data_IF_481567367541
#
_entry.id   IF_481567367541
#
_cell.length_a   1.000
_cell.length_b   1.000
_cell.length_c   1.000
_cell.angle_alpha   90.00
_cell.angle_beta   90.00
_cell.angle_gamma   90.00
#
_symmetry.space_group_name_H-M   'P 1'
#
loop_
_entity.id
_entity.type
_entity.pdbx_description
1 polymer ?
#
# COMPACT_ATOMS: atom_id res chain seq x y z
N UNK A 1 -40.39 5.37 2.61
CA UNK A 1 -40.33 6.37 2.85
C UNK A 1 -39.17 7.22 2.43
N UNK A 2 -39.53 8.33 2.10
CA UNK A 2 -38.40 9.63 1.91
C UNK A 2 -38.71 10.93 2.40
N UNK A 3 -37.94 11.77 2.89
CA UNK A 3 -37.89 13.12 2.98
C UNK A 3 -38.04 14.04 1.83
N UNK A 4 -39.46 15.07 1.72
CA UNK A 4 -39.14 15.99 0.47
C UNK A 4 -40.16 17.35 1.09
N UNK A 5 -39.34 18.30 0.48
CA UNK A 5 -39.38 19.61 0.21
C UNK A 5 -40.35 20.09 -0.16
N UNK A 6 -41.37 21.08 0.20
CA UNK A 6 -42.22 21.81 -1.10
C UNK A 6 -42.30 23.60 -0.13
N UNK A 7 -42.54 23.86 -1.72
CA UNK A 7 -42.21 25.83 -0.78
C UNK A 7 -43.45 25.95 -1.90
N UNK A 8 -43.64 27.36 -1.24
CA UNK A 8 -44.62 28.54 -0.99
C UNK A 8 -44.42 29.65 -0.99
N UNK A 9 -44.89 30.07 -2.02
CA UNK A 9 -44.69 31.77 -2.29
C UNK A 9 -45.74 32.97 -1.60
N UNK A 10 -45.05 33.62 -1.17
CA UNK A 10 -46.36 34.49 -0.19
C UNK A 10 -46.31 36.04 -1.11
N UNK A 11 -47.42 36.20 -0.40
CA UNK A 11 -48.08 37.78 -1.22
C UNK A 11 -46.62 38.98 -1.55
N UNK A 12 -45.67 38.74 -0.68
CA UNK A 12 -44.76 39.59 -0.33
C UNK A 12 -43.22 39.18 -0.89
N UNK A 13 -43.49 38.34 -1.69
CA UNK A 13 -42.52 37.30 -2.68
C UNK A 13 -41.32 36.90 -1.69
N UNK A 14 -41.52 36.65 -0.46
CA UNK A 14 -41.12 35.45 0.25
C UNK A 14 -40.91 34.25 -0.13
N UNK A 15 -40.20 33.13 -0.09
CA UNK A 15 -40.29 31.42 -0.66
C UNK A 15 -39.79 30.76 1.49
N UNK A 16 -41.24 29.90 1.52
CA UNK A 16 -41.14 29.52 2.82
C UNK A 16 -41.21 28.13 2.48
N UNK A 17 -39.84 27.32 2.52
CA UNK A 17 -40.36 25.25 2.64
C UNK A 17 -40.58 24.73 4.00
N UNK A 18 -41.30 23.80 3.73
CA UNK A 18 -41.35 22.63 4.29
C UNK A 18 -41.50 21.31 4.15
N UNK A 19 -40.80 20.66 5.09
CA UNK A 19 -40.10 19.46 5.21
C UNK A 19 -41.44 18.54 5.49
N UNK A 20 -41.39 17.37 4.64
CA UNK A 20 -42.40 16.26 4.66
C UNK A 20 -41.57 14.87 4.71
N UNK A 21 -42.46 13.54 5.35
CA UNK A 21 -42.29 12.60 5.03
C UNK A 21 -43.23 12.06 4.37
N UNK A 22 -42.40 11.65 3.47
CA UNK A 22 -43.90 11.04 2.59
C UNK A 22 -43.53 9.30 1.82
N UNK A 23 -44.48 8.58 1.29
CA UNK A 23 -44.28 7.44 0.81
C UNK A 23 -45.04 7.39 -0.55
N UNK A 24 -44.30 6.57 -1.41
CA UNK A 24 -45.23 6.20 -2.38
C UNK A 24 -46.30 5.19 -2.89
N UNK A 25 -47.40 5.26 -2.89
CA UNK A 25 -48.26 4.28 -2.86
C UNK A 25 -49.03 3.75 -4.59
N UNK A 26 -49.26 2.85 -4.83
CA UNK A 26 -49.92 2.86 -6.21
C UNK A 26 -51.44 2.91 -6.46
N UNK A 27 -51.75 3.35 -7.03
CA UNK A 27 -53.35 3.93 -6.92
C UNK A 27 -54.04 3.40 -8.32
N UNK A 28 -54.50 2.71 -8.81
CA UNK A 28 -55.33 2.33 -9.75
C UNK A 28 -54.10 2.63 -11.10
N UNK A 29 -53.28 1.71 -11.23
CA UNK A 29 -51.71 1.98 -11.84
C UNK A 29 -50.92 3.23 -11.59
N UNK A 30 -51.48 4.13 -10.75
CA UNK A 30 -50.64 5.67 -10.80
C UNK A 30 -50.02 5.36 -9.46
N UNK A 31 -48.44 6.15 -9.17
CA UNK A 31 -47.84 6.15 -8.46
C UNK A 31 -48.21 7.51 -7.89
N UNK A 32 -49.17 7.50 -6.77
CA UNK A 32 -49.36 8.63 -6.19
C UNK A 32 -47.90 9.22 -4.48
N UNK A 33 -47.61 10.25 -4.25
CA UNK A 33 -46.95 10.34 -3.28
C UNK A 33 -47.95 10.79 -1.91
N UNK A 34 -48.28 10.08 -0.94
CA UNK A 34 -48.88 10.09 0.44
C UNK A 34 -47.84 10.79 1.27
N UNK A 35 -48.83 11.33 1.75
CA UNK A 35 -47.84 12.47 2.97
C UNK A 35 -48.31 11.97 4.32
N UNK A 36 -46.97 11.27 4.94
CA UNK A 36 -47.30 10.98 6.30
C UNK A 36 -46.85 11.51 7.51
N UNK A 37 -46.17 12.22 7.28
CA UNK A 37 -46.23 13.55 8.34
C UNK A 37 -45.74 14.84 7.68
N UNK A 38 -45.94 15.71 8.61
CA UNK A 38 -45.75 17.23 7.98
C UNK A 38 -44.44 17.54 9.19
N UNK A 39 -43.34 17.91 8.79
CA UNK A 39 -42.22 18.18 10.27
C UNK A 39 -42.23 19.58 10.30
N UNK A 40 -43.20 20.24 9.34
CA UNK A 40 -43.08 21.71 9.45
C UNK A 40 -41.76 22.68 8.99
N UNK A 41 -41.75 24.04 9.11
CA UNK A 41 -40.86 25.13 8.11
C UNK A 41 -39.40 23.97 8.05
N UNK A 42 -38.98 24.34 6.62
CA UNK A 42 -37.65 23.67 7.03
C UNK A 42 -36.42 25.04 7.82
N UNK A 43 -37.05 26.15 7.77
CA UNK A 43 -36.47 26.95 8.83
C UNK A 43 -36.37 27.33 10.03
N UNK A 44 -37.47 26.26 11.04
CA UNK A 44 -37.52 26.21 12.23
C UNK A 44 -37.63 24.82 12.38
N UNK A 45 -36.61 24.30 11.78
CA UNK A 45 -36.63 22.48 12.04
C UNK A 45 -35.54 22.23 13.52
N UNK A 46 -36.02 21.48 14.50
CA UNK A 46 -34.98 20.50 15.21
C UNK A 46 -34.38 20.10 13.98
N UNK A 47 -33.11 20.19 13.77
CA UNK A 47 -31.80 19.81 12.69
C UNK A 47 -31.03 18.43 13.76
N UNK A 48 -30.75 18.69 14.86
CA UNK A 48 -30.14 17.51 15.83
C UNK A 48 -31.76 16.67 15.83
N UNK A 49 -32.34 16.59 16.45
CA UNK A 49 -33.53 15.87 16.18
C UNK A 49 -34.08 15.04 14.99
N UNK A 50 -33.82 15.75 13.97
CA UNK A 50 -33.62 14.94 12.87
C UNK A 50 -32.68 13.84 12.63
N UNK A 51 -31.05 14.45 13.22
CA UNK A 51 -30.22 13.76 12.55
C UNK A 51 -29.96 12.39 14.16
N UNK A 52 -30.63 12.81 15.09
CA UNK A 52 -31.11 11.35 16.00
C UNK A 52 -32.01 10.70 15.90
N UNK A 53 -33.21 11.21 14.89
CA UNK A 53 -34.15 10.48 14.46
C UNK A 53 -33.22 9.29 13.34
N UNK A 54 -32.57 10.04 12.43
CA UNK A 54 -31.84 9.05 11.46
C UNK A 54 -30.72 7.99 11.51
N UNK A 55 -30.06 8.29 12.49
CA UNK A 55 -29.47 7.43 13.55
C UNK A 55 -30.43 6.46 14.29
N UNK A 56 -31.87 6.55 14.66
CA UNK A 56 -32.11 5.64 15.04
C UNK A 56 -32.64 4.61 14.11
N UNK A 57 -32.92 5.53 13.11
CA UNK A 57 -33.70 4.64 11.74
C UNK A 57 -32.20 3.37 11.04
N UNK A 58 -30.84 4.01 11.48
CA UNK A 58 -30.13 3.44 10.58
C UNK A 58 -29.79 2.28 11.57
N UNK A 59 -29.77 2.37 12.83
CA UNK A 59 -29.29 1.69 14.20
C UNK A 59 -29.99 0.43 13.73
N UNK A 60 -31.97 0.67 13.74
CA UNK A 60 -32.95 -0.24 13.53
C UNK A 60 -32.83 -1.33 11.67
N UNK A 61 -32.55 -0.56 11.01
CA UNK A 61 -31.64 -1.35 9.84
C UNK A 61 -30.96 -1.64 9.47
N UNK A 62 -29.74 -1.35 9.99
CA UNK A 62 -28.62 -1.92 10.11
C UNK A 62 -27.69 -2.17 11.12
N UNK A 63 -27.77 -2.77 12.18
CA UNK A 63 -27.36 -2.65 13.57
C UNK A 63 -26.08 -2.99 13.80
N UNK A 64 -25.15 -3.61 12.67
CA UNK A 64 -23.99 -3.42 12.36
C UNK A 64 -23.30 -1.84 11.69
N UNK A 65 -24.26 -0.80 11.50
CA UNK A 65 -23.78 0.21 10.93
C UNK A 65 -23.10 1.09 11.97
N UNK A 66 -23.48 0.84 13.68
CA UNK A 66 -22.79 1.70 14.87
C UNK A 66 -20.94 0.91 14.87
N UNK A 67 -20.55 -0.15 14.54
CA UNK A 67 -19.10 -0.55 14.14
C UNK A 67 -18.51 -0.02 13.21
N UNK A 68 -19.25 0.41 11.88
CA UNK A 68 -18.85 0.82 10.69
C UNK A 68 -19.20 2.73 10.76
N UNK A 69 -19.79 3.39 11.52
CA UNK A 69 -20.12 4.55 11.84
C UNK A 69 -18.26 5.13 12.22
N UNK A 70 -18.40 6.26 11.42
CA UNK A 70 -17.33 7.44 11.85
C UNK A 70 -17.60 7.88 13.49
N UNK A 71 -16.90 7.13 14.35
CA UNK A 71 -16.67 7.61 15.57
C UNK A 71 -17.13 8.90 16.05
N UNK A 72 -18.49 9.23 16.38
CA UNK A 72 -18.93 10.79 16.42
C UNK A 72 -18.22 11.98 17.17
N UNK A 73 -17.37 12.89 16.76
CA UNK A 73 -16.14 13.48 17.51
C UNK A 73 -14.97 13.98 16.26
N UNK A 74 -15.00 13.39 14.98
CA UNK A 74 -14.74 13.58 14.18
C UNK A 74 -15.49 14.43 12.98
N UNK A 75 -15.77 14.87 13.80
CA UNK A 75 -16.45 16.77 13.05
C UNK A 75 -14.85 17.31 12.07
N UNK A 76 -14.23 17.24 10.99
CA UNK A 76 -13.03 17.20 10.65
C UNK A 76 -12.26 18.53 10.31
N UNK A 77 -11.62 18.90 11.88
CA UNK A 77 -10.97 19.93 12.27
C UNK A 77 -9.70 18.70 13.57
N UNK A 78 -8.72 18.46 12.79
CA UNK A 78 -7.53 17.67 12.99
C UNK A 78 -7.12 16.62 13.07
N UNK A 79 -7.91 15.97 11.81
CA UNK A 79 -6.81 14.74 11.46
C UNK A 79 -7.27 14.59 9.91
N UNK A 80 -6.06 14.90 9.41
CA UNK A 80 -5.46 15.42 7.92
C UNK A 80 -4.38 13.74 7.37
N UNK A 81 -5.25 13.34 6.67
CA UNK A 81 -4.46 11.78 5.85
C UNK A 81 -3.12 12.22 5.44
N UNK A 82 -2.18 12.21 5.50
CA UNK A 82 -0.58 12.62 5.41
C UNK A 82 -0.25 11.84 4.03
N UNK A 83 -0.82 10.69 3.86
CA UNK A 83 -0.42 9.54 3.27
C UNK A 83 -1.15 8.16 3.10
N UNK A 84 -1.02 7.51 2.01
CA UNK A 84 -0.93 5.97 2.25
C UNK A 84 -0.38 5.70 1.23
N UNK A 85 0.50 4.42 1.38
CA UNK A 85 1.46 3.79 0.79
C UNK A 85 1.33 2.25 1.24
N UNK A 86 1.43 1.58 0.33
CA UNK A 86 1.54 -0.34 0.10
C UNK A 86 2.79 -0.40 1.28
N UNK A 87 2.61 -1.02 2.36
CA UNK A 87 3.56 -2.07 2.76
C UNK A 87 3.86 -3.59 2.60
N UNK A 88 2.34 -4.07 2.20
CA UNK A 88 2.22 -5.96 2.11
C UNK A 88 3.53 -6.66 1.31
N UNK A 89 3.87 -6.27 0.55
CA UNK A 89 4.90 -6.08 -0.57
C UNK A 89 6.28 -5.97 -0.09
N UNK A 90 6.13 -4.78 0.07
CA UNK A 90 8.14 -4.64 0.65
C UNK A 90 8.23 -5.28 2.19
N UNK A 91 7.40 -5.45 2.63
CA UNK A 91 6.98 -5.95 4.38
C UNK A 91 7.97 -8.20 3.98
N UNK A 92 6.86 -8.44 2.94
CA UNK A 92 7.35 -9.47 3.09
C UNK A 92 8.41 -9.92 2.04
N UNK A 93 8.78 -8.81 2.08
CA UNK A 93 10.01 -9.46 0.92
C UNK A 93 11.66 -9.15 2.16
N UNK A 94 11.53 -7.92 2.89
CA UNK A 94 11.98 -7.87 4.16
C UNK A 94 12.30 -8.94 5.18
N UNK A 95 11.16 -9.53 5.39
CA UNK A 95 11.09 -11.09 5.95
C UNK A 95 12.05 -12.15 4.98
N UNK A 96 11.30 -12.01 3.77
CA UNK A 96 12.13 -13.17 3.26
C UNK A 96 14.20 -12.59 2.91
N UNK A 97 13.94 -11.55 3.02
CA UNK A 97 15.56 -11.09 2.67
C UNK A 97 16.55 -11.27 4.11
N UNK A 98 16.11 -11.10 5.19
CA UNK A 98 16.66 -11.28 6.35
C UNK A 98 16.37 -13.12 7.00
N UNK A 99 15.34 -14.10 6.25
CA UNK A 99 15.44 -15.39 6.17
C UNK A 99 16.60 -16.19 5.63
N UNK A 100 16.97 -15.54 4.57
CA UNK A 100 18.14 -15.71 3.12
C UNK A 100 19.39 -14.97 3.72
N UNK A 101 19.69 -14.52 4.60
CA UNK A 101 20.62 -14.04 5.87
C UNK A 101 21.51 -12.79 4.67
N UNK A 102 20.63 -12.21 4.11
CA UNK A 102 20.99 -11.19 2.85
C UNK A 102 21.67 -9.84 3.62
N UNK A 103 20.61 -9.66 4.98
CA UNK A 103 21.19 -8.59 5.35
C UNK A 103 22.33 -8.61 6.17
N UNK A 104 22.58 -9.95 6.86
CA UNK A 104 23.75 -10.87 8.04
C UNK A 104 24.95 -10.48 6.67
N UNK A 105 25.07 -11.05 5.10
CA UNK A 105 25.88 -11.54 4.35
C UNK A 105 26.43 -9.95 4.27
N UNK A 106 25.67 -9.27 3.85
CA UNK A 106 25.58 -7.60 3.84
C UNK A 106 26.63 -6.40 4.61
N UNK A 107 26.13 -6.86 5.91
CA UNK A 107 26.80 -6.53 7.11
C UNK A 107 27.93 -6.74 6.87
N UNK A 108 28.24 -8.13 7.19
CA UNK A 108 29.27 -8.95 6.95
C UNK A 108 30.43 -7.94 6.37
N UNK A 109 29.71 -8.08 5.18
CA UNK A 109 30.98 -7.72 3.71
C UNK A 109 31.36 -5.84 4.06
N UNK A 110 30.16 -5.24 4.21
CA UNK A 110 30.35 -3.77 4.76
C UNK A 110 31.75 -3.64 6.01
N UNK A 111 31.31 -4.74 6.89
CA UNK A 111 32.51 -4.81 8.22
C UNK A 111 31.97 -3.39 8.97
N UNK A 112 32.87 -3.01 9.78
CA UNK A 112 32.59 -1.96 10.93
C UNK A 112 32.39 -0.42 10.11
N UNK A 113 32.52 -0.01 8.93
CA UNK A 113 32.35 1.06 7.84
C UNK A 113 31.13 1.59 8.47
N UNK A 114 31.54 2.63 9.27
CA UNK A 114 29.95 3.47 9.83
C UNK A 114 29.75 4.33 8.68
N UNK A 115 28.64 3.72 7.54
CA UNK A 115 28.24 4.92 6.58
C UNK A 115 27.00 5.60 7.48
N UNK A 116 26.86 6.76 6.95
CA UNK A 116 26.12 8.03 7.50
C UNK A 116 24.33 7.50 7.43
N UNK A 117 24.47 6.52 6.23
CA UNK A 117 23.24 6.18 5.84
C UNK A 117 23.13 4.41 5.83
N UNK A 118 22.04 4.05 5.73
CA UNK A 118 22.13 2.19 5.94
C UNK A 118 21.73 1.57 4.47
N UNK A 119 23.35 1.78 4.43
CA UNK A 119 23.29 0.71 3.00
C UNK A 119 22.39 -0.54 2.49
N UNK A 120 22.73 -1.45 3.74
CA UNK A 120 21.72 -2.74 3.68
C UNK A 120 20.46 -1.96 3.37
N UNK A 121 19.73 -1.27 3.66
CA UNK A 121 18.45 -0.59 3.52
C UNK A 121 18.31 -0.08 2.07
N UNK A 122 19.51 0.81 1.81
CA UNK A 122 19.25 1.24 0.22
C UNK A 122 18.76 -0.25 -0.65
N UNK A 123 19.50 -1.16 -0.58
CA UNK A 123 20.12 -2.35 -1.65
C UNK A 123 18.96 -3.07 -1.01
N UNK A 124 18.06 -3.24 -0.60
CA UNK A 124 17.28 -3.77 0.02
C UNK A 124 15.83 -3.33 -0.82
N UNK A 125 15.95 -1.88 -1.01
CA UNK A 125 14.86 -1.00 -1.56
C UNK A 125 15.11 -1.02 -2.85
N UNK A 126 16.11 -1.27 -3.38
CA UNK A 126 16.63 -1.30 -4.82
C UNK A 126 16.03 -2.74 -5.69
N UNK A 127 15.96 -3.84 -4.73
CA UNK A 127 15.74 -5.25 -4.80
C UNK A 127 14.18 -5.29 -4.64
N UNK A 128 13.74 -4.25 -3.73
CA UNK A 128 12.24 -4.55 -3.63
C UNK A 128 11.39 -4.09 -5.02
N UNK A 129 11.77 -2.84 -5.09
CA UNK A 129 11.41 -2.05 -6.00
C UNK A 129 11.60 -2.99 -7.61
N UNK A 130 12.76 -4.12 -7.67
CA UNK A 130 12.79 -4.58 -9.09
C UNK A 130 11.76 -5.67 -9.27
N UNK A 131 11.25 -6.05 -7.36
CA UNK A 131 10.34 -7.19 -7.61
C UNK A 131 9.00 -6.71 -7.81
N UNK A 132 8.98 -5.75 -7.21
CA UNK A 132 7.21 -5.07 -6.95
C UNK A 132 6.75 -4.50 -8.25
N UNK A 133 8.00 -3.38 -8.62
CA UNK A 133 7.64 -2.11 -9.64
C UNK A 133 9.20 -2.03 -10.51
N UNK A 134 9.31 -2.69 -10.93
CA UNK A 134 10.37 -2.55 -11.93
C UNK A 134 10.60 -1.76 -12.64
N UNK A 135 11.33 -0.81 -11.96
CA UNK A 135 11.67 0.70 -12.64
C UNK A 135 13.19 0.94 -12.77
N UNK A 136 13.18 2.27 -13.33
CA UNK A 136 14.90 2.89 -13.08
C UNK A 136 15.85 3.23 -12.51
N UNK A 137 16.61 3.41 -11.90
CA UNK A 137 17.24 3.91 -10.57
C UNK A 137 16.80 4.89 -10.10
N UNK A 138 16.83 6.21 -10.88
CA UNK A 138 16.08 7.47 -10.49
C UNK A 138 14.77 7.18 -9.82
N UNK A 139 14.29 6.05 -10.87
CA UNK A 139 12.40 5.66 -10.43
C UNK A 139 12.22 5.01 -9.45
N UNK A 140 13.01 4.24 -8.74
CA UNK A 140 13.02 3.33 -7.90
C UNK A 140 13.29 4.56 -6.71
N UNK A 141 14.67 4.98 -6.50
CA UNK A 141 14.71 6.50 -5.14
C UNK A 141 13.53 7.18 -5.30
N UNK A 142 12.46 7.43 -5.88
CA UNK A 142 11.37 8.01 -6.09
C UNK A 142 9.85 7.16 -5.23
N UNK A 143 9.92 6.00 -5.76
CA UNK A 143 9.39 5.01 -5.75
C UNK A 143 9.85 4.14 -4.04
N UNK A 144 10.83 4.15 -3.84
CA UNK A 144 11.26 4.40 -1.96
C UNK A 144 10.58 5.28 -0.85
N UNK A 145 10.60 6.50 -1.57
CA UNK A 145 10.65 8.04 -1.00
C UNK A 145 9.32 7.80 -0.67
N UNK A 146 8.32 7.64 -1.79
CA UNK A 146 7.11 8.26 -1.72
C UNK A 146 5.53 7.50 -1.97
N UNK A 147 6.49 5.93 -2.71
CA UNK A 147 4.99 5.18 -3.10
C UNK A 147 5.24 4.05 -2.06
N UNK A 148 6.17 3.66 -1.54
CA UNK A 148 6.27 2.21 -0.96
C UNK A 148 6.96 2.88 0.71
N UNK A 149 5.89 1.96 1.56
CA UNK A 149 6.63 1.63 2.79
C UNK A 149 7.77 0.90 3.00
N UNK A 150 9.14 1.35 3.13
CA UNK A 150 10.30 0.67 3.55
C UNK A 150 10.83 0.76 4.98
N UNK A 151 10.79 -0.75 5.73
CA UNK A 151 11.21 -0.25 7.12
C UNK A 151 12.68 -0.36 7.29
N UNK A 152 12.75 0.96 7.96
CA UNK A 152 13.75 1.37 8.35
C UNK A 152 14.37 2.35 7.38
N UNK A 153 13.97 2.74 6.43
CA UNK A 153 13.92 3.59 5.39
C UNK A 153 13.01 4.58 4.73
N UNK A 154 13.68 6.10 5.89
CA UNK A 154 12.34 6.91 5.39
C UNK A 154 12.49 7.60 3.91
N UNK A 155 13.59 7.53 3.62
CA UNK A 155 13.76 8.68 1.97
C UNK A 155 15.13 7.81 1.95
N UNK A 156 15.04 7.72 0.75
CA UNK A 156 16.38 7.86 -0.38
C UNK A 156 16.58 8.56 -1.40
N UNK A 157 17.93 8.59 -1.84
CA UNK A 157 18.10 9.77 -3.17
C UNK A 157 18.61 8.74 -4.63
N UNK A 158 18.82 9.22 -5.54
CA UNK A 158 19.70 8.29 -6.71
C UNK A 158 21.15 8.00 -6.32
N UNK A 159 21.82 9.24 -5.81
CA UNK A 159 23.34 9.46 -5.44
C UNK A 159 23.75 8.61 -4.06
N UNK A 160 22.93 8.09 -3.39
CA UNK A 160 22.60 6.94 -2.44
C UNK A 160 22.76 5.35 -3.12
N UNK A 161 21.73 5.59 -3.99
CA UNK A 161 21.73 4.35 -4.70
C UNK A 161 22.67 4.04 -5.44
N UNK A 162 23.44 4.86 -6.02
CA UNK A 162 24.85 4.39 -6.63
C UNK A 162 25.55 4.36 -5.85
N UNK A 163 26.10 4.43 -4.76
CA UNK A 163 27.25 4.38 -3.99
C UNK A 163 26.75 2.96 -2.91
N UNK A 164 25.12 2.86 -2.97
CA UNK A 164 25.35 1.52 -2.33
C UNK A 164 25.69 0.51 -2.98
N UNK A 165 25.34 0.66 -4.37
CA UNK A 165 25.92 -0.44 -5.37
C UNK A 165 27.47 -0.28 -5.72
N UNK A 166 27.96 0.91 -5.46
CA UNK A 166 29.48 0.63 -5.74
C UNK A 166 30.39 0.27 -4.46
N UNK A 167 29.51 0.46 -3.30
CA UNK A 167 30.45 0.21 -1.99
C UNK A 167 30.00 -1.42 -1.93
N UNK A 168 28.70 -2.10 -2.02
CA UNK A 168 28.49 -3.47 -2.58
C UNK A 168 29.44 -4.06 -3.82
N UNK A 169 29.73 -3.57 -4.50
CA UNK A 169 30.57 -4.11 -5.72
C UNK A 169 31.80 -4.12 -4.73
N UNK A 170 32.81 -3.13 -4.19
CA UNK A 170 33.68 -2.86 -3.80
C UNK A 170 33.70 -4.22 -2.19
N UNK A 171 32.90 -4.32 -2.10
CA UNK A 171 32.71 -5.20 -0.64
C UNK A 171 32.55 -6.78 -1.12
N UNK A 172 32.05 -6.89 -2.53
CA UNK A 172 31.89 -8.21 -2.63
C UNK A 172 32.99 -8.93 -4.00
N UNK A 173 34.30 -7.93 -3.84
CA UNK A 173 34.85 -8.30 -4.76
C UNK A 173 35.04 -10.47 -4.43
N UNK A 174 34.77 -10.46 -3.31
CA UNK A 174 35.49 -11.97 -2.78
C UNK A 174 34.28 -12.74 -3.05
N UNK A 175 33.02 -12.29 -3.13
CA UNK A 175 31.56 -12.66 -3.84
C UNK A 175 30.90 -13.72 -2.55
N UNK A 176 31.64 -13.36 -1.46
CA UNK A 176 30.69 -13.41 0.14
C UNK A 176 29.19 -13.37 0.22
N UNK A 177 29.19 -12.39 -0.43
CA UNK A 177 27.41 -12.17 -0.39
C UNK A 177 26.53 -13.46 -1.31
N UNK A 178 26.89 -13.51 -2.19
CA UNK A 178 26.73 -14.44 -3.40
C UNK A 178 26.67 -16.06 -3.24
N UNK A 179 27.82 -16.20 -2.28
CA UNK A 179 28.05 -17.55 -1.30
C UNK A 179 27.11 -17.36 -0.54
N UNK A 180 27.03 -16.73 0.36
CA UNK A 180 26.24 -16.76 1.53
C UNK A 180 24.61 -16.65 0.92
N UNK A 181 24.35 -15.97 0.21
CA UNK A 181 23.12 -16.26 -0.30
C UNK A 181 22.84 -17.78 -1.07
N UNK A 182 23.78 -17.80 -1.58
CA UNK A 182 23.95 -19.59 -2.26
C UNK A 182 23.99 -20.49 -1.51
N UNK A 183 24.58 -20.52 -0.30
CA UNK A 183 24.25 -21.69 0.56
C UNK A 183 22.61 -21.55 1.63
N UNK A 184 22.10 -20.45 1.67
CA UNK A 184 20.94 -20.33 2.26
C UNK A 184 20.05 -20.71 0.95
N UNK A 185 19.95 -21.32 -0.19
CA UNK A 185 19.14 -21.79 -1.08
C UNK A 185 19.25 -22.63 -1.46
N UNK A 186 20.68 -23.16 -1.27
CA UNK A 186 21.00 -24.28 -1.90
C UNK A 186 20.21 -25.76 -1.43
N UNK A 187 19.55 -25.72 -0.34
CA UNK A 187 18.56 -26.88 -0.17
C UNK A 187 17.15 -26.41 -0.06
N UNK A 188 16.90 -25.24 -1.02
CA UNK A 188 15.61 -24.90 -1.25
C UNK A 188 15.14 -25.87 -2.26
N UNK A 189 15.78 -25.87 -3.44
CA UNK A 189 15.95 -27.03 -4.55
C UNK A 189 16.55 -28.49 -4.51
N UNK A 190 16.43 -28.84 -3.25
CA UNK A 190 17.60 -30.39 -2.56
C UNK A 190 16.35 -31.18 -3.56
N UNK A 191 16.58 -31.07 -4.84
CA UNK A 191 15.57 -32.46 -5.76
C UNK A 191 16.92 -33.19 -6.03
N UNK A 192 16.77 -34.77 -5.28
CA UNK A 192 17.46 -35.50 -6.50
C UNK A 192 17.17 -35.40 -7.83
N UNK A 193 18.11 -34.85 -8.65
CA UNK A 193 18.23 -34.43 -10.03
C UNK A 193 19.20 -36.07 -10.70
N UNK A 194 18.54 -36.56 -11.84
CA UNK A 194 19.65 -37.13 -12.33
C UNK A 194 20.70 -36.10 -13.77
N UNK A 195 19.59 -35.07 -13.65
CA UNK A 195 20.39 -34.48 -15.01
C UNK A 195 20.38 -33.04 -14.68
N UNK A 196 21.42 -32.40 -14.27
CA UNK A 196 21.76 -30.81 -14.48
C UNK A 196 22.10 -30.32 -16.07
N UNK A 197 21.51 -29.74 -16.31
CA UNK A 197 21.41 -28.40 -17.39
C UNK A 197 21.86 -27.31 -16.99
N UNK A 198 23.57 -26.86 -17.76
CA UNK A 198 23.99 -25.43 -17.74
C UNK A 198 23.87 -24.57 -18.41
N UNK A 199 23.30 -23.41 -18.95
CA UNK A 199 23.17 -23.04 -19.78
C UNK A 199 24.21 -21.72 -19.20
N UNK A 200 25.48 -21.61 -19.68
CA UNK A 200 26.18 -20.36 -19.67
C UNK A 200 26.03 -19.01 -20.77
N UNK A 201 25.61 -17.93 -20.49
CA UNK A 201 25.17 -16.97 -21.72
C UNK A 201 27.03 -16.76 -21.96
N UNK A 202 27.00 -17.34 -22.99
CA UNK A 202 28.38 -16.96 -23.68
C UNK A 202 28.93 -15.48 -23.50
N UNK A 203 29.65 -15.00 -22.97
CA UNK A 203 30.62 -13.56 -23.01
C UNK A 203 31.28 -13.81 -24.63
N UNK A 204 30.63 -12.54 -25.49
CA UNK A 204 31.19 -12.29 -26.93
C UNK A 204 32.43 -11.50 -26.32
N UNK A 205 33.41 -11.73 -25.97
CA UNK A 205 34.91 -11.04 -26.13
C UNK A 205 35.82 -12.10 -26.33
N UNK A 206 36.02 -12.20 -27.53
CA UNK A 206 37.16 -13.66 -28.06
C UNK A 206 38.66 -13.52 -27.14
N UNK A 207 38.43 -14.56 -26.29
CA UNK A 207 40.25 -15.04 -26.64
C UNK A 207 40.05 -16.38 -25.34
N UNK A 208 40.92 -17.58 -25.94
CA UNK A 208 40.54 -18.35 -25.62
C UNK A 208 40.27 -19.01 -24.63
N UNK A 209 39.69 -19.77 -23.99
CA UNK A 209 39.33 -20.54 -22.60
C UNK A 209 39.41 -21.67 -22.92
N UNK A 210 40.74 -22.09 -22.85
CA UNK A 210 40.50 -24.30 -22.66
C UNK A 210 39.66 -24.25 -21.86
N UNK A 211 39.11 -25.98 -22.29
CA UNK A 211 38.94 -27.07 -21.34
C UNK A 211 39.83 -27.33 -20.09
N UNK A 212 38.79 -27.05 -18.71
CA UNK A 212 39.10 -27.90 -17.57
C UNK A 212 38.44 -27.42 -16.79
N UNK A 213 37.86 -28.61 -15.38
CA UNK A 213 37.54 -28.00 -14.48
C UNK A 213 35.84 -28.06 -14.68
N UNK A 214 34.78 -28.60 -15.18
CA UNK A 214 33.46 -29.66 -14.47
C UNK A 214 34.16 -30.44 -13.08
N UNK A 215 34.21 -29.75 -11.94
CA UNK A 215 33.84 -30.55 -10.86
C UNK A 215 32.59 -31.22 -10.14
N UNK A 216 32.34 -31.79 -10.68
CA UNK A 216 30.92 -32.34 -10.57
C UNK A 216 31.03 -33.14 -9.07
N UNK A 217 30.32 -32.18 -7.91
CA UNK A 217 30.05 -32.76 -6.50
C UNK A 217 28.57 -33.59 -6.64
N UNK A 218 29.10 -34.55 -5.93
CA UNK A 218 27.80 -35.29 -5.81
C UNK A 218 27.59 -35.63 -4.02
#
# INVERSE_FOLDING_TARGET
MYLRSTQRRRKDGSVVRYLQLAHNRRVGGVTRAEVLLNLGREDRLDVDGLRRLARSITRYTDPAAEERAPIEGTEGEGLEVAGSRPLGGAWALDALWRRLGVAEAIAGALGRRRFGTDVERILFALVANRALAAQSKLAASEWASRDASIPGLAEMDEDQAYRAMDVLSDADAEAKVQEAVFFSVADLLNLEVDLLFFDYPADVSGDELSDEHVLAFA
#
